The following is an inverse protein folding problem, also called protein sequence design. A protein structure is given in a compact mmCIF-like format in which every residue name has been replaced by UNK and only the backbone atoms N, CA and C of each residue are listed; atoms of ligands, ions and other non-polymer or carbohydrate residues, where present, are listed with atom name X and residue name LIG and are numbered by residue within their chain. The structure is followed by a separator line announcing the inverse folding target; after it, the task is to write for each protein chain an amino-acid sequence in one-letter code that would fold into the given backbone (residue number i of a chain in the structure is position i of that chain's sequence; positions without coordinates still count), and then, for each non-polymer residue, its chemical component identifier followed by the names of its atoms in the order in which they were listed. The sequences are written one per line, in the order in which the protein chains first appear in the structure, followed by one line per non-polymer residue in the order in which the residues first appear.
data_IF_519599811043
#
_entry.id   IF_519599811043
#
_cell.length_a   1.000
_cell.length_b   1.000
_cell.length_c   1.000
_cell.angle_alpha   90.00
_cell.angle_beta   90.00
_cell.angle_gamma   90.00
#
_symmetry.space_group_name_H-M   'P 1'
#
loop_
_entity.id
_entity.type
_entity.pdbx_description
1 polymer ?
#
# COMPACT_ATOMS: atom_id res chain seq x y z
N UNK A 1 -19.59 24.03 30.69
CA UNK A 1 -20.68 23.03 30.34
C UNK A 1 -19.64 22.75 28.71
N UNK A 2 -18.99 21.64 28.77
CA UNK A 2 -18.58 21.14 27.13
C UNK A 2 -19.99 21.44 26.21
N UNK A 3 -19.13 22.93 25.25
CA UNK A 3 -20.09 22.86 24.28
C UNK A 3 -19.93 21.59 23.23
N UNK A 4 -21.26 21.03 23.18
CA UNK A 4 -21.36 20.63 21.68
C UNK A 4 -21.01 20.87 20.40
N UNK A 5 -20.06 21.00 20.05
CA UNK A 5 -19.95 21.83 18.84
C UNK A 5 -20.23 20.79 17.33
N UNK A 6 -21.44 21.22 16.98
CA UNK A 6 -21.92 20.76 15.63
C UNK A 6 -20.93 20.37 14.88
N UNK A 7 -20.61 18.89 14.17
CA UNK A 7 -19.80 18.75 13.15
C UNK A 7 -19.92 19.93 12.34
N UNK A 8 -18.77 19.88 11.47
CA UNK A 8 -18.66 20.71 10.04
C UNK A 8 -19.61 19.81 9.06
N UNK A 9 -19.90 20.17 8.18
CA UNK A 9 -20.90 19.85 7.01
C UNK A 9 -19.93 18.68 6.10
N UNK A 10 -18.88 18.75 5.96
CA UNK A 10 -18.15 17.89 5.55
C UNK A 10 -17.86 16.55 6.61
N UNK A 11 -17.60 16.62 8.07
CA UNK A 11 -17.52 15.61 8.76
C UNK A 11 -18.93 14.91 8.89
N UNK A 12 -20.13 15.90 8.88
CA UNK A 12 -21.53 15.12 9.07
C UNK A 12 -21.96 14.31 7.55
N UNK A 13 -21.20 14.66 6.94
CA UNK A 13 -21.57 14.11 5.26
C UNK A 13 -20.71 12.72 5.58
N UNK A 14 -19.59 12.52 5.94
CA UNK A 14 -18.73 11.46 6.24
C UNK A 14 -19.87 10.70 7.10
N UNK A 15 -20.28 11.06 8.26
CA UNK A 15 -20.78 10.45 8.92
C UNK A 15 -22.21 9.82 8.83
N UNK A 16 -23.05 10.55 7.57
CA UNK A 16 -23.79 10.59 7.07
C UNK A 16 -23.60 9.05 6.07
N UNK A 17 -22.74 9.38 5.11
CA UNK A 17 -22.15 8.04 4.33
C UNK A 17 -21.77 6.97 5.05
N UNK A 18 -21.30 6.57 6.21
CA UNK A 18 -20.77 5.35 7.18
C UNK A 18 -22.21 5.02 7.69
N UNK A 19 -23.57 5.77 7.98
CA UNK A 19 -24.22 5.12 8.42
C UNK A 19 -25.35 4.87 7.50
N UNK A 20 -25.09 5.63 6.31
CA UNK A 20 -25.63 4.76 5.09
C UNK A 20 -25.54 3.45 4.45
N UNK A 21 -24.38 3.18 4.57
CA UNK A 21 -23.39 1.99 4.59
C UNK A 21 -24.14 0.73 5.07
N UNK A 22 -24.01 1.26 6.95
CA UNK A 22 -24.28 0.40 7.32
C UNK A 22 -25.75 -0.44 7.77
N UNK A 23 -26.87 0.51 7.13
CA UNK A 23 -28.13 0.39 6.44
C UNK A 23 -27.92 -0.10 5.42
N UNK A 24 -26.79 -0.19 4.35
CA UNK A 24 -27.09 -1.37 3.30
C UNK A 24 -28.06 -0.03 2.15
N UNK A 25 -27.92 1.61 2.20
CA UNK A 25 -28.21 2.14 1.68
C UNK A 25 -27.42 3.41 0.85
N UNK A 26 -26.09 2.72 1.08
CA UNK A 26 -25.13 3.61 0.61
C UNK A 26 -24.55 4.06 -0.94
N UNK A 27 -24.96 5.37 -1.88
CA UNK A 27 -24.83 5.20 -2.43
C UNK A 27 -23.19 6.02 -3.13
N UNK A 28 -22.19 5.01 -4.07
CA UNK A 28 -20.86 4.80 -4.38
C UNK A 28 -20.30 5.90 -4.71
N UNK A 29 -21.34 6.60 -5.54
CA UNK A 29 -20.92 8.14 -6.22
C UNK A 29 -20.55 9.39 -5.36
N UNK A 30 -21.91 9.45 -4.80
CA UNK A 30 -22.15 9.85 -3.53
C UNK A 30 -20.59 10.43 -2.78
N UNK A 31 -20.07 8.95 -2.34
CA UNK A 31 -19.52 8.84 -1.00
C UNK A 31 -18.03 8.99 -2.04
N UNK A 32 -18.03 8.60 -2.96
CA UNK A 32 -16.33 9.29 -3.90
C UNK A 32 -16.59 10.93 -3.68
N UNK A 33 -17.55 11.37 -4.08
CA UNK A 33 -17.22 12.56 -3.85
C UNK A 33 -17.24 13.62 -2.85
N UNK A 34 -17.43 12.60 -1.36
CA UNK A 34 -17.40 13.27 -0.06
C UNK A 34 -16.20 12.87 0.31
N UNK A 35 -15.49 11.92 -0.05
CA UNK A 35 -13.91 11.50 0.01
C UNK A 35 -13.17 12.82 -0.71
N UNK A 36 -13.31 12.97 -1.71
CA UNK A 36 -12.64 13.60 -2.27
C UNK A 36 -12.85 15.45 -1.83
N UNK A 37 -14.02 15.53 -1.51
CA UNK A 37 -13.80 16.90 -0.80
C UNK A 37 -13.40 16.91 0.40
N UNK A 38 -13.53 16.25 1.39
CA UNK A 38 -12.22 15.91 2.18
C UNK A 38 -10.94 15.80 1.49
N UNK A 39 -10.33 14.56 0.55
CA UNK A 39 -8.87 15.06 0.28
C UNK A 39 -8.20 16.55 -0.51
N UNK A 40 -9.37 17.11 -0.83
CA UNK A 40 -9.30 18.76 -1.14
C UNK A 40 -8.97 19.55 0.20
N UNK A 41 -9.51 19.23 1.42
CA UNK A 41 -9.14 20.04 2.51
C UNK A 41 -8.43 19.91 3.14
N UNK A 42 -7.35 18.77 2.64
CA UNK A 42 -5.82 18.04 3.38
C UNK A 42 -6.77 17.44 4.66
N UNK A 43 -7.60 16.71 4.44
CA UNK A 43 -8.62 16.00 5.58
C UNK A 43 -8.06 14.51 5.96
N UNK A 44 -6.65 13.57 5.02
CA UNK A 44 -6.90 12.41 4.70
C UNK A 44 -6.62 11.86 6.65
N UNK A 45 -5.96 12.46 7.45
CA UNK A 45 -5.18 12.04 8.50
C UNK A 45 -6.79 11.89 9.72
N UNK A 46 -8.34 12.65 8.74
CA UNK A 46 -9.33 12.63 9.66
C UNK A 46 -9.99 11.19 9.17
N UNK A 47 -9.86 10.76 7.58
CA UNK A 47 -9.92 9.39 7.03
C UNK A 47 -9.30 8.53 7.98
N UNK A 48 -8.31 8.56 7.92
CA UNK A 48 -7.13 7.47 8.85
C UNK A 48 -7.71 6.75 9.81
N UNK A 49 -8.06 7.97 10.52
CA UNK A 49 -8.53 7.88 12.00
C UNK A 49 -9.78 7.15 12.08
N UNK A 50 -10.69 7.55 11.04
CA UNK A 50 -11.88 7.23 11.26
C UNK A 50 -12.02 5.78 10.91
N UNK A 51 -11.30 5.48 9.94
CA UNK A 51 -10.78 4.18 9.26
C UNK A 51 -10.18 2.93 10.63
N UNK A 52 -9.71 3.17 10.89
CA UNK A 52 -8.41 2.82 12.34
C UNK A 52 -9.96 2.52 13.49
N UNK A 53 -10.82 2.97 13.66
CA UNK A 53 -12.06 2.67 14.41
C UNK A 53 -13.20 2.47 13.78
N UNK A 54 -13.73 1.57 12.65
CA UNK A 54 -14.55 0.87 12.14
C UNK A 54 -14.02 -0.65 11.98
N UNK A 55 -15.03 -1.36 11.99
CA UNK A 55 -14.75 -2.77 11.76
C UNK A 55 -14.21 -3.22 10.43
N UNK A 56 -13.89 -4.32 10.45
CA UNK A 56 -13.42 -4.77 8.98
C UNK A 56 -13.98 -4.76 7.60
N UNK A 57 -15.34 -5.32 7.67
CA UNK A 57 -15.52 -5.01 6.40
C UNK A 57 -16.23 -3.69 5.69
N UNK A 58 -16.30 -2.60 6.98
CA UNK A 58 -16.51 -1.30 6.83
C UNK A 58 -15.45 -0.19 6.48
N UNK A 59 -14.28 -1.02 7.18
CA UNK A 59 -12.94 -0.41 6.92
C UNK A 59 -12.59 -0.78 5.45
N UNK A 60 -12.92 -2.24 5.38
CA UNK A 60 -12.05 -2.43 3.70
C UNK A 60 -12.95 -1.52 2.62
N UNK A 61 -14.46 -1.70 2.70
CA UNK A 61 -15.30 -0.77 1.79
C UNK A 61 -15.03 0.74 1.66
N UNK A 62 -14.92 1.15 2.93
CA UNK A 62 -14.53 2.73 3.29
C UNK A 62 -13.02 3.13 2.10
N UNK A 63 -12.10 2.14 2.39
CA UNK A 63 -11.14 2.09 1.79
C UNK A 63 -10.59 1.78 0.30
N UNK A 64 -11.73 1.07 -0.23
CA UNK A 64 -11.68 0.78 -1.35
C UNK A 64 -12.54 1.78 -2.10
N UNK A 65 -13.37 2.72 -1.82
CA UNK A 65 -13.93 4.00 -2.28
C UNK A 65 -12.62 5.25 -1.83
N UNK A 66 -12.06 5.34 -0.62
CA UNK A 66 -10.87 6.39 -0.79
C UNK A 66 -9.63 6.22 -1.88
N UNK A 67 -9.33 4.78 -2.23
CA UNK A 67 -8.54 4.49 -2.84
C UNK A 67 -8.76 4.76 -4.80
N UNK A 68 -10.34 4.70 -4.45
CA UNK A 68 -10.95 5.12 -5.81
C UNK A 68 -11.00 6.88 -5.92
N UNK A 69 -11.57 7.60 -4.84
CA UNK A 69 -11.55 8.93 -4.85
C UNK A 69 -10.07 9.60 -4.98
N UNK A 70 -9.21 9.22 -4.35
CA UNK A 70 -7.24 9.46 -4.68
C UNK A 70 -6.77 9.27 -5.68
N UNK A 71 -7.75 8.20 -6.64
CA UNK A 71 -7.02 8.10 -7.88
C UNK A 71 -7.35 8.45 -8.85
N UNK A 72 -8.51 8.74 -8.89
CA UNK A 72 -10.24 9.13 -10.09
C UNK A 72 -10.29 10.06 -9.67
N UNK A 73 -10.82 10.84 -10.98
CA UNK A 73 -11.33 12.13 -11.41
C UNK A 73 -12.13 11.97 -12.31
N UNK A 74 -13.16 12.58 -12.68
CA UNK A 74 -14.51 13.13 -13.85
C UNK A 74 -13.50 13.90 -14.50
N UNK A 75 -13.26 14.13 -15.46
CA UNK A 75 -13.06 15.02 -16.52
C UNK A 75 -14.22 15.68 -16.83
N UNK A 76 -14.18 17.47 -16.99
CA UNK A 76 -15.15 18.10 -17.46
C UNK A 76 -15.43 18.01 -19.22
N UNK A 77 -16.51 17.07 -19.90
CA UNK A 77 -16.59 16.83 -21.11
C UNK A 77 -17.46 17.99 -21.69
N UNK A 78 -17.92 17.95 -23.10
CA UNK A 78 -19.26 18.83 -23.30
C UNK A 78 -20.60 17.82 -22.58
N UNK A 79 -20.90 19.02 -22.18
CA UNK A 79 -22.79 18.81 -21.86
C UNK A 79 -23.24 17.65 -22.39
N UNK A 80 -23.58 16.80 -23.48
CA UNK A 80 -23.72 15.66 -24.32
C UNK A 80 -22.90 14.81 -24.33
N UNK A 81 -21.53 14.86 -23.99
CA UNK A 81 -20.59 13.57 -23.98
C UNK A 81 -20.67 12.77 -22.50
N UNK A 82 -20.64 10.92 -22.43
CA UNK A 82 -20.17 10.44 -21.52
C UNK A 82 -19.19 10.81 -20.63
N UNK A 83 -19.05 10.83 -19.40
CA UNK A 83 -18.13 11.42 -18.41
C UNK A 83 -17.13 10.39 -19.12
N UNK A 84 -15.99 10.75 -19.09
CA UNK A 84 -14.27 10.32 -19.18
C UNK A 84 -13.46 10.60 -17.80
N UNK A 85 -12.71 9.62 -17.87
CA UNK A 85 -12.25 9.70 -16.31
C UNK A 85 -10.51 9.76 -16.58
N UNK A 86 -9.90 10.84 -15.40
CA UNK A 86 -8.23 10.31 -15.29
C UNK A 86 -8.55 8.96 -14.01
N UNK A 87 -7.85 8.45 -14.58
CA UNK A 87 -8.04 7.61 -13.21
C UNK A 87 -5.91 7.42 -13.23
N UNK A 88 -5.03 7.22 -11.79
CA UNK A 88 -4.25 6.64 -11.45
C UNK A 88 -3.80 5.17 -10.85
N UNK A 89 -3.21 4.52 -11.73
CA UNK A 89 -2.94 2.67 -11.64
C UNK A 89 -1.95 2.88 -11.31
N UNK A 90 -0.97 1.58 -10.61
CA UNK A 90 0.00 1.07 -9.81
C UNK A 90 0.16 -0.32 -10.55
N UNK A 91 0.88 -0.81 -11.27
CA UNK A 91 1.63 -2.73 -11.38
C UNK A 91 2.34 -2.49 -10.24
N UNK A 92 2.85 -3.62 -9.32
CA UNK A 92 3.47 -4.30 -8.62
C UNK A 92 4.62 -4.99 -9.73
N UNK A 93 5.96 -5.09 -9.22
CA UNK A 93 7.13 -5.52 -10.05
C UNK A 93 8.14 -6.22 -9.35
N UNK A 94 8.43 -7.25 -9.46
CA UNK A 94 9.52 -7.93 -8.51
C UNK A 94 10.87 -7.46 -9.12
N UNK A 95 11.76 -7.14 -8.54
CA UNK A 95 12.87 -7.16 -8.69
C UNK A 95 13.92 -8.17 -8.02
N UNK A 96 15.37 -8.38 -9.10
CA UNK A 96 16.22 -9.21 -9.07
C UNK A 96 16.85 -8.87 -7.14
N UNK A 97 16.91 -10.13 -6.97
CA UNK A 97 18.10 -10.30 -5.78
C UNK A 97 19.18 -9.25 -5.30
N UNK A 98 19.80 -9.56 -6.29
CA UNK A 98 21.03 -8.85 -6.30
C UNK A 98 21.40 -7.34 -7.54
N UNK A 99 20.57 -6.53 -6.30
CA UNK A 99 20.62 -4.86 -7.25
C UNK A 99 21.68 -4.39 -7.46
N UNK A 100 22.12 -3.90 -8.55
CA UNK A 100 23.65 -2.66 -8.18
C UNK A 100 22.85 -0.89 -7.73
N UNK A 101 24.26 -1.27 -7.02
CA UNK A 101 23.89 0.16 -6.66
C UNK A 101 25.11 1.73 -7.35
N UNK A 102 24.20 2.52 -8.24
CA UNK A 102 22.71 2.91 -7.83
C UNK A 102 22.05 2.08 -8.37
N UNK A 103 20.37 2.48 -7.85
CA UNK A 103 20.02 1.72 -8.61
C UNK A 103 18.96 2.58 -9.89
N UNK A 104 18.96 2.32 -11.11
CA UNK A 104 18.17 2.89 -12.43
C UNK A 104 16.96 3.21 -12.16
N UNK A 105 15.91 2.03 -12.35
CA UNK A 105 15.07 1.99 -11.83
C UNK A 105 14.26 2.78 -13.26
N UNK A 106 14.86 2.56 -14.97
CA UNK A 106 14.48 3.43 -16.19
C UNK A 106 13.48 2.96 -16.49
N UNK A 107 12.57 3.15 -17.20
CA UNK A 107 11.87 2.97 -18.91
C UNK A 107 11.41 3.68 -19.55
N UNK A 108 11.24 3.38 -20.77
CA UNK A 108 10.64 3.95 -21.35
C UNK A 108 9.75 4.61 -21.86
N UNK A 109 8.70 6.00 -21.17
CA UNK A 109 7.01 6.22 -21.38
C UNK A 109 6.19 5.53 -22.43
N UNK A 110 6.97 6.02 -23.79
CA UNK A 110 6.01 5.45 -24.64
C UNK A 110 5.94 4.03 -25.13
N UNK A 111 7.25 3.64 -24.96
CA UNK A 111 6.92 1.91 -25.17
C UNK A 111 6.27 0.80 -24.32
N UNK A 112 6.30 1.56 -22.89
CA UNK A 112 5.91 0.86 -21.96
C UNK A 112 4.04 1.37 -22.08
N UNK A 113 3.65 2.70 -22.43
CA UNK A 113 2.00 2.93 -22.56
C UNK A 113 1.85 1.94 -23.42
N UNK A 114 2.57 1.39 -24.43
CA UNK A 114 1.90 1.26 -25.91
C UNK A 114 2.23 -0.30 -25.24
N UNK A 115 2.85 -0.79 -24.41
CA UNK A 115 3.00 -2.66 -23.79
C UNK A 115 1.73 -2.47 -22.84
N UNK A 116 1.14 -1.82 -22.05
CA UNK A 116 0.19 -1.54 -21.41
C UNK A 116 -1.07 -1.43 -22.13
N UNK A 117 -1.35 -0.67 -23.07
CA UNK A 117 -2.47 -0.44 -23.83
C UNK A 117 -2.60 -2.05 -24.14
N UNK A 118 -1.79 -2.59 -25.18
CA UNK A 118 -2.19 -3.99 -25.92
C UNK A 118 -2.59 -5.00 -24.60
N UNK A 119 -1.84 -5.35 -23.73
CA UNK A 119 -1.67 -5.91 -22.82
C UNK A 119 -2.38 -5.55 -21.66
N UNK A 120 -3.38 -4.70 -21.11
CA UNK A 120 -4.24 -4.48 -20.76
C UNK A 120 -5.50 -4.42 -21.19
N UNK A 121 -5.71 -4.76 -22.25
CA UNK A 121 -6.63 -4.41 -23.09
C UNK A 121 -7.69 -3.24 -23.08
N UNK A 122 -7.15 -1.99 -22.69
CA UNK A 122 -7.69 -0.86 -22.79
C UNK A 122 -8.63 -0.30 -24.05
N UNK A 123 -9.13 0.45 -23.90
CA UNK A 123 -9.99 0.69 -24.56
C UNK A 123 -9.37 1.92 -25.91
N UNK A 124 -10.01 1.66 -26.85
CA UNK A 124 -9.42 2.53 -28.55
C UNK A 124 -10.01 3.94 -27.51
N UNK A 125 -9.21 5.08 -27.39
CA UNK A 125 -9.37 6.33 -26.76
C UNK A 125 -8.81 6.60 -25.87
N UNK A 126 -8.52 5.77 -25.01
CA UNK A 126 -7.64 6.01 -23.87
C UNK A 126 -6.22 6.19 -23.74
N UNK A 127 -5.64 7.33 -23.29
CA UNK A 127 -4.31 7.91 -23.30
C UNK A 127 -3.62 7.30 -22.11
N UNK A 128 -2.43 6.16 -22.38
CA UNK A 128 -1.50 5.98 -20.87
C UNK A 128 -0.57 7.03 -21.44
N UNK A 129 -0.20 7.39 -19.94
CA UNK A 129 1.11 8.27 -19.54
C UNK A 129 1.27 7.21 -18.08
N UNK A 130 3.01 7.57 -18.26
CA UNK A 130 3.56 6.65 -17.44
C UNK A 130 4.62 7.13 -16.50
N UNK A 131 5.13 6.79 -15.78
CA UNK A 131 6.14 7.40 -15.50
C UNK A 131 7.72 6.64 -15.35
N UNK A 132 8.40 8.01 -15.72
CA UNK A 132 9.72 7.00 -16.60
C UNK A 132 10.88 6.46 -15.74
N UNK A 133 10.09 6.33 -14.29
CA UNK A 133 11.39 5.80 -13.39
C UNK A 133 9.96 4.94 -12.71
N UNK A 134 10.40 3.73 -12.02
CA UNK A 134 9.85 2.64 -11.21
C UNK A 134 9.78 3.23 -10.06
N UNK A 135 8.86 3.24 -9.46
CA UNK A 135 8.95 3.58 -7.34
C UNK A 135 9.32 2.73 -6.81
N UNK A 136 10.10 2.94 -5.59
CA UNK A 136 10.61 2.15 -4.74
C UNK A 136 9.33 2.24 -3.55
N UNK A 137 9.11 0.90 -3.07
CA UNK A 137 7.98 0.92 -1.60
C UNK A 137 8.71 2.30 -0.52
N UNK A 138 10.24 2.35 -0.12
CA UNK A 138 10.97 3.78 -0.07
C UNK A 138 10.33 5.03 -0.26
N UNK A 139 9.99 4.82 -2.12
CA UNK A 139 9.43 6.50 -2.24
C UNK A 139 8.17 6.12 -2.42
N UNK A 140 7.46 5.64 -2.16
CA UNK A 140 6.20 5.42 -2.22
C UNK A 140 5.60 5.81 -0.85
N UNK A 141 6.62 5.17 -0.35
CA UNK A 141 5.97 5.63 1.68
C UNK A 141 6.20 7.24 1.58
N UNK A 142 6.21 7.76 0.61
CA UNK A 142 6.91 9.28 1.53
C UNK A 142 5.44 10.36 0.53
N UNK A 143 4.88 9.49 -0.06
CA UNK A 143 3.33 9.97 -0.52
C UNK A 143 2.19 10.31 -0.13
N UNK A 144 1.40 10.80 -0.55
CA UNK A 144 0.03 11.37 0.26
C UNK A 144 -1.23 11.07 -0.69
N UNK A 145 -2.54 10.43 0.10
CA UNK A 145 -3.34 10.09 -0.58
C UNK A 145 -4.21 11.74 -1.49
N UNK A 146 -3.87 12.82 -0.26
CA UNK A 146 -4.17 14.42 -0.97
C UNK A 146 -3.04 14.58 -1.69
N UNK A 147 -2.05 13.97 -2.27
CA UNK A 147 -0.63 14.65 -3.21
C UNK A 147 -0.93 13.25 -4.55
N UNK A 148 -1.62 12.66 -4.35
CA UNK A 148 -2.18 11.71 -5.50
C UNK A 148 -3.17 12.40 -6.26
N UNK A 149 -4.14 12.62 -5.36
CA UNK A 149 -4.99 13.63 -5.86
C UNK A 149 -5.04 14.85 -6.44
N UNK A 150 -4.57 15.45 -5.95
CA UNK A 150 -3.91 16.93 -6.46
C UNK A 150 -3.92 16.31 -7.64
N UNK A 151 -2.23 15.38 -7.55
CA UNK A 151 -1.56 14.68 -8.77
C UNK A 151 -2.45 14.58 -10.02
N UNK A 152 -3.84 13.79 -9.91
CA UNK A 152 -4.60 13.16 -10.91
C UNK A 152 -5.62 14.62 -11.67
N UNK A 153 -6.27 14.83 -10.54
CA UNK A 153 -7.01 16.39 -10.39
C UNK A 153 -5.85 17.35 -11.82
N UNK A 154 -4.61 17.59 -11.08
CA UNK A 154 -3.96 18.71 -12.14
C UNK A 154 -3.95 17.75 -13.63
N UNK A 155 -3.84 16.93 -13.63
CA UNK A 155 -4.08 16.15 -15.01
C UNK A 155 -4.96 16.07 -15.60
N UNK A 156 -6.47 16.31 -15.01
CA UNK A 156 -7.34 16.11 -15.36
C UNK A 156 -8.07 17.97 -16.05
N UNK A 157 -7.61 18.34 -15.53
CA UNK A 157 -7.58 20.16 -16.08
C UNK A 157 -6.52 20.54 -17.10
N UNK A 158 -5.89 19.80 -17.29
CA UNK A 158 -5.20 19.68 -18.76
C UNK A 158 -3.63 20.52 -18.31
N UNK A 159 -3.26 20.25 -17.04
CA UNK A 159 -2.07 20.81 -16.55
C UNK A 159 -1.06 20.23 -17.03
N UNK A 160 -0.05 20.79 -16.49
CA UNK A 160 1.23 20.15 -17.22
C UNK A 160 1.76 19.04 -15.95
N UNK A 161 1.64 18.16 -16.65
CA UNK A 161 2.37 16.94 -16.02
C UNK A 161 3.57 16.93 -15.38
N UNK A 162 3.38 16.47 -13.62
CA UNK A 162 5.20 16.67 -12.95
C UNK A 162 4.93 15.08 -13.20
N UNK A 163 6.52 15.14 -12.23
CA UNK A 163 6.70 14.02 -11.65
C UNK A 163 6.03 13.36 -10.75
N UNK A 164 5.47 12.77 -10.11
CA UNK A 164 5.52 12.19 -8.50
C UNK A 164 6.71 11.96 -7.92
N UNK A 165 7.70 11.81 -7.94
CA UNK A 165 8.89 11.54 -7.15
C UNK A 165 10.14 12.12 -8.44
N UNK A 166 10.84 12.85 -7.43
CA UNK A 166 12.06 13.28 -8.37
C UNK A 166 13.11 12.74 -7.76
N UNK A 167 13.26 12.08 -7.08
CA UNK A 167 13.95 11.04 -5.84
C UNK A 167 13.74 9.80 -5.60
N UNK A 168 14.63 8.87 -5.94
CA UNK A 168 14.54 7.20 -5.64
C UNK A 168 15.18 7.13 -4.34
N UNK A 169 14.39 6.38 -4.05
CA UNK A 169 15.01 5.81 -2.72
C UNK A 169 15.30 4.45 -2.54
N UNK A 170 16.60 3.60 -1.70
CA UNK A 170 16.78 2.32 -2.17
C UNK A 170 15.61 1.49 -1.41
N UNK A 171 15.06 0.97 -1.85
CA UNK A 171 13.57 -0.14 -1.73
C UNK A 171 13.97 -1.23 -0.43
N UNK A 172 13.52 -1.21 0.27
CA UNK A 172 13.29 -2.14 1.45
C UNK A 172 13.00 -3.58 1.08
N UNK A 173 12.03 -4.04 0.21
CA UNK A 173 11.81 -4.98 -0.24
C UNK A 173 11.72 -4.87 -1.64
N UNK A 174 11.92 -6.40 -2.15
CA UNK A 174 12.01 -6.66 -3.34
C UNK A 174 11.08 -6.35 -4.72
N UNK A 175 11.30 -5.19 -4.66
CA UNK A 175 9.44 -4.98 -5.47
C UNK A 175 9.93 -3.18 -5.79
N UNK A 176 9.60 -3.06 -7.02
CA UNK A 176 9.15 -1.64 -7.80
C UNK A 176 8.05 -1.89 -8.40
N UNK A 177 7.48 -0.30 -8.62
CA UNK A 177 6.05 0.13 -8.81
C UNK A 177 5.91 0.57 -9.73
N UNK A 178 5.07 0.44 -11.03
CA UNK A 178 5.05 0.84 -12.35
C UNK A 178 3.54 1.77 -12.19
N UNK A 179 4.07 3.24 -11.86
CA UNK A 179 3.31 4.22 -12.26
C UNK A 179 2.49 4.45 -12.96
N UNK A 180 1.10 4.41 -13.58
CA UNK A 180 0.86 5.19 -15.12
C UNK A 180 -1.00 5.80 -15.05
N UNK A 181 -0.99 6.52 -15.73
CA UNK A 181 -2.34 7.54 -15.62
C UNK A 181 -3.36 7.20 -16.77
N UNK A 182 -4.32 6.94 -16.81
CA UNK A 182 -5.55 6.44 -17.95
C UNK A 182 -6.23 7.47 -18.21
N UNK A 183 -5.76 8.35 -18.99
CA UNK A 183 -7.10 9.38 -19.19
C UNK A 183 -7.67 9.23 -20.62
N UNK A 184 -9.35 9.60 -20.46
CA UNK A 184 -10.14 9.73 -21.41
C UNK A 184 -10.48 8.45 -21.09
N UNK A 185 -10.68 7.51 -20.15
CA UNK A 185 -11.15 6.30 -19.98
C UNK A 185 -12.95 6.49 -19.64
N UNK A 186 -13.73 5.65 -20.26
CA UNK A 186 -14.98 5.47 -20.01
C UNK A 186 -15.86 5.26 -18.80
N UNK A 187 -14.71 4.82 -17.56
CA UNK A 187 -15.53 4.26 -16.27
C UNK A 187 -14.18 4.67 -15.44
N UNK A 188 -14.09 4.83 -14.46
CA UNK A 188 -12.80 4.89 -13.41
C UNK A 188 -12.11 3.78 -13.13
N UNK A 189 -12.58 2.30 -13.38
CA UNK A 189 -12.55 1.32 -12.96
C UNK A 189 -10.97 0.95 -13.83
N UNK A 190 -10.44 -0.32 -13.44
CA UNK A 190 -9.13 -0.67 -13.79
C UNK A 190 -9.57 -2.01 -13.95
N UNK A 191 -8.68 -2.68 -14.98
CA UNK A 191 -8.60 -4.41 -15.26
C UNK A 191 -8.38 -5.06 -14.17
N UNK A 192 -9.46 -6.17 -13.79
CA UNK A 192 -9.72 -6.95 -12.53
C UNK A 192 -8.48 -8.00 -12.60
N UNK A 193 -8.22 -8.23 -14.18
CA UNK A 193 -7.38 -9.08 -13.88
C UNK A 193 -6.63 -9.04 -15.14
N UNK A 194 -5.41 -10.03 -15.66
CA UNK A 194 -4.11 -9.95 -16.63
C UNK A 194 -4.48 -11.26 -17.55
N UNK A 195 -4.29 -12.29 -18.09
CA UNK A 195 -4.41 -13.54 -18.40
C UNK A 195 -3.15 -13.81 -18.52
N UNK A 196 -2.71 -14.75 -18.24
CA UNK A 196 -1.18 -15.58 -18.08
C UNK A 196 -0.09 -15.07 -19.41
N UNK A 197 -0.33 -15.74 -20.58
CA UNK A 197 -0.24 -14.42 -22.29
C UNK A 197 0.45 -13.23 -22.01
N UNK A 198 -0.43 -12.65 -21.02
CA UNK A 198 -0.61 -10.96 -21.82
C UNK A 198 0.43 -10.88 -20.38
N UNK A 199 0.36 -11.20 -19.38
CA UNK A 199 1.13 -11.37 -17.74
C UNK A 199 2.52 -11.56 -18.44
N UNK A 200 2.92 -12.53 -19.29
CA UNK A 200 4.48 -12.89 -19.48
C UNK A 200 5.12 -11.41 -20.71
N UNK A 201 4.01 -11.17 -21.65
CA UNK A 201 4.54 -10.56 -22.42
C UNK A 201 4.75 -9.32 -21.94
N UNK A 202 3.98 -8.83 -21.37
CA UNK A 202 3.95 -7.25 -20.59
C UNK A 202 5.20 -7.49 -19.33
N UNK A 203 5.46 -8.27 -18.61
CA UNK A 203 6.51 -8.60 -17.79
C UNK A 203 8.07 -8.54 -18.46
N UNK A 204 7.76 -9.24 -19.54
CA UNK A 204 9.24 -9.28 -20.63
C UNK A 204 9.43 -8.04 -21.16
N UNK A 205 8.52 -7.42 -21.73
CA UNK A 205 8.95 -5.75 -22.52
C UNK A 205 9.20 -4.96 -21.28
N UNK A 206 8.75 -5.04 -20.26
CA UNK A 206 9.34 -4.46 -18.97
C UNK A 206 10.66 -4.51 -18.99
N UNK A 207 11.34 -6.35 -18.57
CA UNK A 207 12.42 -6.35 -18.63
C UNK A 207 13.08 -5.90 -19.32
N UNK A 208 12.79 -6.07 -20.55
CA UNK A 208 13.85 -5.65 -21.77
C UNK A 208 14.26 -4.57 -21.72
N UNK A 209 13.32 -3.12 -21.21
CA UNK A 209 14.07 -2.17 -20.77
C UNK A 209 14.65 -1.58 -19.40
N UNK A 210 14.51 -2.57 -18.44
CA UNK A 210 15.03 -2.12 -17.13
C UNK A 210 15.27 -3.85 -16.60
N UNK A 211 16.69 -4.04 -16.67
CA UNK A 211 17.36 -5.16 -16.48
C UNK A 211 17.66 -5.06 -14.77
N UNK A 212 16.76 -4.09 -14.22
CA UNK A 212 16.90 -4.57 -12.85
C UNK A 212 15.75 -5.57 -12.40
N UNK A 213 14.44 -5.45 -13.41
CA UNK A 213 13.10 -6.55 -12.40
C UNK A 213 13.54 -7.94 -12.97
N UNK A 214 12.79 -8.49 -12.56
CA UNK A 214 12.77 -10.14 -12.01
C UNK A 214 12.16 -10.66 -13.01
N UNK A 215 12.52 -11.88 -13.77
CA UNK A 215 11.41 -12.73 -14.62
C UNK A 215 10.45 -13.66 -14.23
N UNK A 216 9.82 -12.77 -13.44
CA UNK A 216 8.51 -13.82 -12.29
C UNK A 216 7.15 -13.65 -12.68
N UNK A 217 6.78 -13.96 -14.47
CA UNK A 217 5.43 -13.21 -14.31
C UNK A 217 4.25 -13.73 -14.00
N UNK A 218 4.34 -14.89 -12.89
CA UNK A 218 3.04 -15.27 -11.95
C UNK A 218 3.18 -15.11 -11.41
N UNK A 219 3.82 -13.78 -10.53
CA UNK A 219 3.83 -13.03 -9.49
C UNK A 219 3.47 -11.74 -9.93
N UNK A 220 2.60 -11.30 -11.28
CA UNK A 220 2.53 -9.78 -11.99
C UNK A 220 1.18 -10.07 -11.37
N UNK A 221 0.26 -9.12 -10.69
CA UNK A 221 -0.99 -9.18 -10.88
C UNK A 221 -1.64 -8.11 -11.25
N UNK A 222 -3.02 -7.82 -11.38
CA UNK A 222 -3.71 -6.75 -11.97
C UNK A 222 -3.23 -5.53 -11.51
N UNK A 223 -3.47 -4.15 -12.03
CA UNK A 223 -3.22 -3.05 -11.66
C UNK A 223 -4.37 -2.83 -10.69
N UNK A 224 -3.98 -2.14 -9.52
CA UNK A 224 -4.55 -1.52 -8.46
C UNK A 224 -4.50 0.01 -8.58
N UNK A 225 -5.84 0.51 -8.14
CA UNK A 225 -5.50 2.52 -7.71
C UNK A 225 -4.14 2.62 -6.94
N UNK A 226 -3.28 3.18 -7.19
CA UNK A 226 -1.76 3.48 -6.62
C UNK A 226 -1.98 4.16 -5.36
N UNK A 227 -3.21 4.53 -5.14
CA UNK A 227 -3.23 4.37 -3.34
C UNK A 227 -3.20 2.80 -2.47
N UNK A 228 -3.48 2.35 -3.21
CA UNK A 228 -3.59 0.79 -3.08
C UNK A 228 -1.77 0.31 -2.52
N UNK A 229 -0.75 0.39 -3.72
CA UNK A 229 -0.01 0.70 -3.83
C UNK A 229 1.05 1.12 -2.90
N UNK A 230 0.42 2.38 -2.67
CA UNK A 230 0.93 3.36 -1.61
C UNK A 230 1.10 2.91 -0.19
N UNK A 231 -0.47 2.31 -0.02
CA UNK A 231 -0.55 1.50 1.62
C UNK A 231 0.33 0.62 1.87
N UNK A 232 0.34 -0.53 1.08
CA UNK A 232 1.58 -1.24 1.28
C UNK A 232 2.97 -1.65 1.20
N UNK A 233 3.06 -0.18 0.32
CA UNK A 233 4.72 0.20 0.33
C UNK A 233 4.62 0.96 1.84
N UNK A 234 3.67 1.87 2.37
CA UNK A 234 4.06 2.29 4.08
C UNK A 234 4.02 1.33 4.95
N UNK A 235 3.15 -0.08 4.81
CA UNK A 235 2.84 -0.77 6.40
C UNK A 235 4.41 -1.62 5.73
N UNK A 236 5.29 -1.93 4.51
CA UNK A 236 6.05 -2.93 4.67
C UNK A 236 7.27 -1.61 4.91
N UNK A 237 7.69 -0.66 4.62
CA UNK A 237 8.38 0.47 5.18
C UNK A 237 8.19 0.35 6.55
N UNK A 238 7.27 0.64 7.57
CA UNK A 238 7.22 1.15 8.89
C UNK A 238 7.62 -0.28 9.63
N UNK A 239 6.85 -1.98 9.04
CA UNK A 239 7.51 -2.88 9.40
C UNK A 239 8.40 -3.25 9.43
N UNK A 240 9.18 -2.96 8.77
CA UNK A 240 11.04 -3.12 8.42
C UNK A 240 11.32 -2.46 9.15
N UNK A 241 11.13 -0.50 9.42
CA UNK A 241 11.66 0.00 10.28
C UNK A 241 11.82 -0.52 12.04
N UNK A 242 10.50 -0.89 12.19
CA UNK A 242 10.47 -1.83 13.76
C UNK A 242 11.03 -2.74 13.87
N UNK A 243 11.38 -3.83 12.98
CA UNK A 243 12.26 -4.92 12.82
C UNK A 243 13.83 -4.49 13.34
N UNK A 244 14.09 -3.12 12.40
CA UNK A 244 15.30 -2.58 12.54
C UNK A 244 15.82 -1.91 14.34
N UNK A 245 14.46 -1.39 14.38
CA UNK A 245 14.24 -0.58 15.88
C UNK A 245 15.27 -1.85 17.19
N UNK A 246 13.62 -3.13 16.55
CA UNK A 246 14.02 -4.48 17.46
C UNK A 246 15.19 -4.71 17.82
N UNK A 247 15.84 -4.89 16.05
CA UNK A 247 17.28 -5.55 16.50
C UNK A 247 18.23 -4.52 16.85
N UNK A 248 18.19 -3.16 16.70
CA UNK A 248 19.35 -2.53 17.38
C UNK A 248 19.15 -2.28 18.55
N UNK A 249 17.63 -2.27 19.34
CA UNK A 249 17.57 -2.71 20.85
C UNK A 249 18.15 -3.79 21.24
N UNK A 250 17.93 -4.72 20.56
CA UNK A 250 18.34 -6.78 20.84
C UNK A 250 19.52 -6.42 21.39
N UNK A 251 20.43 -6.10 20.28
CA UNK A 251 21.98 -5.81 20.07
C UNK A 251 22.76 -5.47 21.50
N UNK A 252 21.91 -4.20 21.79
CA UNK A 252 22.36 -3.45 22.72
C UNK A 252 22.06 -3.85 24.41
N UNK A 253 21.04 -5.22 24.37
CA UNK A 253 21.19 -5.93 25.72
C UNK A 253 22.53 -6.86 26.00
N UNK A 254 22.44 -7.08 27.19
CA UNK A 254 23.45 -7.38 27.27
C UNK A 254 23.18 -9.51 27.34
N UNK A 255 24.16 -10.05 27.10
CA UNK A 255 24.47 -11.71 26.50
C UNK A 255 22.89 -11.82 27.45
N UNK A 256 23.15 -12.40 29.24
CA UNK A 256 22.17 -12.90 29.99
C UNK A 256 21.16 -12.18 29.71
N UNK A 257 20.91 -10.91 29.56
CA UNK A 257 19.09 -10.03 29.34
C UNK A 257 19.04 -11.34 28.01
N UNK A 258 19.70 -10.91 27.19
CA UNK A 258 19.09 -11.15 25.33
C UNK A 258 18.66 -12.63 25.83
N UNK A 259 19.17 -13.47 26.36
CA UNK A 259 18.66 -14.77 26.49
C UNK A 259 17.77 -15.34 27.07
N UNK A 260 16.86 -14.43 27.65
CA UNK A 260 15.99 -14.52 28.70
C UNK A 260 14.52 -13.26 28.33
N UNK A 261 15.05 -12.81 27.20
CA UNK A 261 14.24 -11.45 27.12
C UNK A 261 13.36 -11.84 25.28
N UNK A 262 12.15 -11.74 25.56
CA UNK A 262 10.82 -12.06 24.70
C UNK A 262 10.54 -10.63 23.86
N UNK A 263 10.23 -11.03 21.96
CA UNK A 263 10.21 -9.76 21.84
C UNK A 263 8.60 -9.59 21.40
N UNK A 264 7.74 -9.37 21.49
CA UNK A 264 6.34 -9.20 21.21
C UNK A 264 5.70 -7.69 20.13
N UNK A 265 5.40 -8.34 19.37
CA UNK A 265 5.10 -7.22 18.09
C UNK A 265 3.46 -6.84 18.09
N UNK A 266 3.29 -6.17 18.28
CA UNK A 266 1.62 -5.58 18.50
C UNK A 266 1.14 -4.51 17.12
N UNK A 267 0.20 -5.10 16.73
CA UNK A 267 -0.29 -4.72 16.14
C UNK A 267 -1.93 -4.15 15.95
N UNK A 268 -1.99 -3.01 16.05
CA UNK A 268 -3.43 -1.95 15.53
C UNK A 268 -4.46 -2.78 14.95
N UNK A 269 -4.74 -3.20 14.73
CA UNK A 269 -5.94 -3.10 13.07
C UNK A 269 -7.44 -2.63 13.80
N UNK A 270 -8.24 -2.59 12.77
CA UNK A 270 -8.87 -1.55 12.74
C UNK A 270 -9.94 -1.31 13.46
N UNK A 271 -10.69 -2.61 14.63
CA UNK A 271 -10.68 -1.92 15.81
C UNK A 271 -10.04 -1.43 17.06
N UNK A 272 -9.04 -1.22 17.02
CA UNK A 272 -8.32 -0.63 17.79
C UNK A 272 -7.76 -2.52 19.35
N UNK A 273 -7.59 -3.25 18.58
CA UNK A 273 -7.45 -4.17 19.07
C UNK A 273 -5.83 -4.55 18.90
N UNK A 274 -5.21 -4.67 19.77
CA UNK A 274 -4.03 -4.84 19.48
C UNK A 274 -3.50 -6.72 19.48
N UNK A 275 -3.00 -7.41 17.91
CA UNK A 275 -2.75 -8.14 17.93
C UNK A 275 -1.14 -8.86 18.19
N UNK A 276 -1.01 -9.90 19.50
CA UNK A 276 0.22 -9.97 19.67
C UNK A 276 0.47 -11.47 19.18
N UNK A 277 1.72 -10.39 17.79
CA UNK A 277 2.55 -11.30 17.06
C UNK A 277 3.77 -12.11 18.28
N UNK A 278 4.22 -12.91 18.00
CA UNK A 278 5.69 -13.33 18.42
C UNK A 278 6.51 -14.09 17.30
N UNK A 279 7.61 -13.21 17.55
CA UNK A 279 8.68 -13.61 16.19
C UNK A 279 9.56 -14.47 17.20
N UNK A 280 10.00 -15.36 16.06
CA UNK A 280 11.58 -16.17 16.69
C UNK A 280 12.29 -15.01 16.36
N UNK A 281 13.25 -14.86 17.11
CA UNK A 281 14.83 -14.18 16.97
C UNK A 281 15.70 -14.98 16.96
N UNK A 282 15.92 -15.06 16.10
CA UNK A 282 18.01 -15.82 15.91
C UNK A 282 19.28 -14.88 16.17
N UNK A 283 19.80 -15.37 17.18
CA UNK A 283 20.38 -14.53 17.51
C UNK A 283 22.30 -15.36 16.72
N UNK A 284 22.61 -14.61 15.58
CA UNK A 284 23.65 -14.45 14.57
C UNK A 284 24.80 -15.43 15.59
N UNK A 285 24.92 -15.06 16.52
CA UNK A 285 26.15 -15.52 17.36
C UNK A 285 26.17 -16.57 17.86
N UNK A 286 24.81 -17.32 17.67
CA UNK A 286 24.14 -18.63 18.18
C UNK A 286 24.66 -19.88 17.40
N UNK A 287 25.00 -20.77 16.94
CA UNK A 287 25.07 -21.78 16.22
C UNK A 287 23.55 -22.13 15.26
N UNK A 288 23.82 -22.47 14.13
CA UNK A 288 22.31 -22.33 13.52
C UNK A 288 21.47 -23.64 13.84
N UNK A 289 22.08 -24.80 14.42
CA UNK A 289 21.23 -25.77 15.60
C UNK A 289 20.61 -25.63 16.72
N UNK A 290 21.16 -24.20 17.44
CA UNK A 290 20.43 -23.74 18.51
C UNK A 290 18.62 -23.64 18.32
N UNK A 291 18.51 -23.56 17.24
CA UNK A 291 17.31 -23.51 17.10
C UNK A 291 16.60 -22.05 17.18
N UNK A 292 15.08 -21.48 17.23
CA UNK A 292 14.76 -20.41 17.69
C UNK A 292 15.08 -20.70 19.54
N UNK A 293 15.07 -19.18 20.17
CA UNK A 293 15.59 -19.17 21.52
C UNK A 293 14.62 -19.76 22.39
N UNK A 294 13.51 -19.89 22.54
CA UNK A 294 12.40 -20.74 22.71
C UNK A 294 11.68 -22.39 22.70
N UNK A 295 11.65 -22.97 23.90
CA UNK A 295 10.96 -23.69 24.09
C UNK A 295 10.32 -23.59 25.25
N UNK A 296 9.48 -22.49 25.91
CA UNK A 296 7.99 -23.09 26.76
C UNK A 296 6.52 -23.96 26.47
N UNK A 297 6.66 -24.57 27.09
CA UNK A 297 5.65 -25.92 27.46
C UNK A 297 4.29 -24.76 27.33
N UNK A 298 4.31 -23.57 28.25
CA UNK A 298 2.70 -23.37 29.14
C UNK A 298 2.37 -22.15 28.21
N UNK A 299 2.43 -21.59 26.98
CA UNK A 299 1.34 -20.78 26.57
C UNK A 299 0.89 -21.44 25.62
N UNK A 300 -0.03 -21.48 25.75
CA UNK A 300 -1.54 -21.72 24.40
C UNK A 300 -1.16 -20.79 23.23
N UNK A 301 -1.02 -20.77 22.01
CA UNK A 301 -0.70 -20.23 21.04
C UNK A 301 -1.71 -19.90 19.88
N UNK A 302 -1.79 -18.27 19.48
CA UNK A 302 -2.74 -18.39 18.21
C UNK A 302 -1.49 -17.90 17.22
N UNK A 303 -0.95 -18.92 17.06
CA UNK A 303 0.15 -18.25 15.28
C UNK A 303 -0.85 -18.34 14.40
N UNK A 304 -0.68 -16.98 13.86
CA UNK A 304 -0.12 -16.94 12.24
C UNK A 304 1.35 -17.66 11.91
N UNK A 305 1.42 -18.70 11.72
CA UNK A 305 2.37 -19.96 11.29
C UNK A 305 2.96 -18.82 10.34
N UNK A 306 4.02 -17.58 11.21
CA UNK A 306 4.13 -17.05 9.98
C UNK A 306 6.20 -16.70 10.60
N UNK A 307 7.06 -18.04 9.82
CA UNK A 307 8.56 -18.06 9.85
C UNK A 307 9.18 -16.07 9.90
N UNK A 308 9.60 -15.70 10.54
CA UNK A 308 10.47 -15.03 10.88
C UNK A 308 12.04 -15.54 10.13
N UNK A 309 11.92 -16.61 9.00
CA UNK A 309 12.82 -16.63 8.39
C UNK A 309 12.70 -15.40 7.53
N UNK A 310 14.14 -14.72 7.05
CA UNK A 310 13.87 -13.53 6.50
C UNK A 310 13.17 -13.67 4.73
N UNK A 311 12.05 -13.94 4.61
CA UNK A 311 10.80 -12.95 3.84
C UNK A 311 10.07 -12.34 3.83
N UNK A 312 9.94 -11.07 4.09
CA UNK A 312 9.29 -10.24 4.81
C UNK A 312 7.50 -10.37 3.95
N UNK A 313 7.58 -10.84 2.54
CA UNK A 313 6.18 -10.98 1.59
C UNK A 313 5.16 -11.33 2.79
N UNK A 314 5.05 -12.77 3.55
CA UNK A 314 3.45 -13.14 3.64
C UNK A 314 2.99 -12.43 5.25
N UNK A 315 4.22 -11.90 6.03
CA UNK A 315 3.73 -11.35 7.11
C UNK A 315 2.81 -9.71 6.34
N UNK A 316 3.30 -9.24 5.57
CA UNK A 316 2.83 -7.60 4.94
C UNK A 316 1.26 -8.16 4.53
N UNK A 317 1.56 -8.88 3.96
CA UNK A 317 -0.09 -9.39 2.88
C UNK A 317 -1.07 -9.47 3.95
N UNK A 318 -0.96 -10.01 4.95
CA UNK A 318 -2.01 -10.68 5.64
C UNK A 318 -2.11 -9.81 7.07
N UNK A 319 -1.27 -8.67 7.31
CA UNK A 319 -1.57 -7.57 8.05
C UNK A 319 -2.42 -6.39 7.65
N UNK A 320 -2.26 -5.96 6.34
CA UNK A 320 -2.16 -5.64 5.20
C UNK A 320 -3.79 -6.04 5.07
N UNK A 321 -3.93 -6.91 4.90
CA UNK A 321 -5.77 -7.57 4.89
C UNK A 321 -6.62 -7.08 6.06
N UNK A 322 -5.92 -7.27 7.10
CA UNK A 322 -6.77 -6.81 8.50
C UNK A 322 -6.77 -5.65 8.93
N UNK A 323 -6.17 -4.54 8.01
CA UNK A 323 -6.56 -3.14 8.09
C UNK A 323 -5.66 -2.67 9.20
N UNK A 324 -3.91 -3.28 9.51
CA UNK A 324 -2.97 -2.51 10.68
C UNK A 324 -2.57 -1.61 10.22
N UNK A 325 -2.86 -0.74 11.14
CA UNK A 325 -2.61 0.85 10.58
C UNK A 325 -1.41 1.42 11.96
N UNK A 326 -0.70 0.56 12.94
CA UNK A 326 0.04 0.64 13.82
C UNK A 326 0.78 -0.44 14.22
N UNK A 327 2.12 0.00 14.73
CA UNK A 327 2.96 -1.80 14.51
C UNK A 327 3.74 -0.54 15.87
N UNK A 328 3.58 -1.77 16.97
CA UNK A 328 4.26 -1.50 18.05
C UNK A 328 5.11 -2.64 18.59
N UNK A 329 6.47 -2.66 19.05
CA UNK A 329 7.36 -3.30 19.35
C UNK A 329 7.26 -3.36 21.24
N UNK A 330 7.07 -4.54 21.64
CA UNK A 330 6.88 -4.68 23.22
C UNK A 330 8.26 -6.03 23.74
N UNK A 331 8.93 -5.73 23.99
CA UNK A 331 10.24 -6.27 24.75
C UNK A 331 10.02 -6.40 26.32
N UNK A 332 9.58 -7.40 26.55
CA UNK A 332 9.40 -8.24 27.94
C UNK A 332 10.55 -9.23 28.12
N UNK A 333 10.92 -8.99 29.67
CA UNK A 333 11.67 -10.31 30.49
C UNK A 333 10.66 -11.06 30.93
N UNK A 334 11.23 -12.47 30.32
CA UNK A 334 10.05 -13.80 31.14
C UNK A 334 10.03 -13.47 32.39
N UNK A 335 8.58 -13.92 32.76
CA UNK A 335 7.84 -13.29 33.79
C UNK A 335 8.87 -14.42 35.26
N UNK A 336 9.81 -15.37 35.30
CA UNK A 336 10.84 -15.91 36.44
C UNK A 336 11.39 -15.18 37.03
N UNK A 337 11.51 -13.67 36.67
CA UNK A 337 11.95 -12.54 37.13
C UNK A 337 10.89 -10.90 36.75
#
# INVERSE_FOLDING_TARGET
MPSWYRPDPLTRDLIHLINARRHDHGDADVAIDTLQAMLEQDREQDLLTVMAALGEDMAEWLFDLLAEAACSVVMEGETDEKPTYAVMAALELPLQANLSEPLRLKIDPLATADLLRKHLHLSDGTVVMVEPRLLTDATLDLLTLHGLHEHITSLADSQRRQLLSSRLHPPVEATAFLIFELIGSPEPGLPESIEEPDRQALLEGLVAQCGELASAPHVLEAPVYAAYAMFDAQNAVRLHRLADETAAVWRDLEPGVRSRTIVHLHTQCGNGVYMPVWTDLFDPELPEDHGPAWTSPDVWVFTADLPIEWPGEMLTNRLLAEGCTRFENHIVEAPEN
#
